data_IF_426387739739
#
_entry.id   IF_426387739739
#
_cell.length_a   1.000
_cell.length_b   1.000
_cell.length_c   1.000
_cell.angle_alpha   90.00
_cell.angle_beta   90.00
_cell.angle_gamma   90.00
#
_symmetry.space_group_name_H-M   'P 1'
#
loop_
_entity.id
_entity.type
_entity.pdbx_description
1 polymer ?
#
# COMPACT_ATOMS: atom_id res chain seq x y z
N UNK A 1 6.90 25.16 -1.62
CA UNK A 1 7.30 24.16 -2.41
C UNK A 1 6.46 23.72 -2.93
N UNK A 2 7.06 23.08 -4.26
CA UNK A 2 5.93 22.68 -5.17
C UNK A 2 5.15 21.14 -5.02
N UNK A 3 4.15 21.33 -4.40
CA UNK A 3 2.69 20.46 -3.94
C UNK A 3 3.33 19.16 -4.87
N UNK A 4 2.87 19.31 -6.09
CA UNK A 4 3.77 18.14 -7.32
C UNK A 4 4.45 17.45 -6.60
N UNK A 5 6.13 18.08 -6.94
CA UNK A 5 7.08 17.33 -6.25
C UNK A 5 6.96 16.55 -4.89
N UNK A 6 6.44 17.16 -3.73
CA UNK A 6 6.63 16.29 -2.51
C UNK A 6 5.11 15.04 -2.38
N UNK A 7 3.99 14.90 -3.49
CA UNK A 7 3.22 14.40 -3.95
C UNK A 7 4.11 12.75 -4.30
N UNK A 8 4.79 13.15 -5.80
CA UNK A 8 5.19 12.35 -6.19
C UNK A 8 6.28 11.65 -5.34
N UNK A 9 7.07 12.22 -4.47
CA UNK A 9 8.07 11.20 -3.39
C UNK A 9 7.21 10.24 -2.42
N UNK A 10 5.86 10.67 -2.47
CA UNK A 10 4.99 10.28 -1.65
C UNK A 10 4.80 8.91 -2.38
N UNK A 11 4.10 9.10 -3.46
CA UNK A 11 3.71 8.04 -4.51
C UNK A 11 4.95 7.09 -4.91
N UNK A 12 6.52 7.69 -5.10
CA UNK A 12 7.37 7.56 -5.30
C UNK A 12 7.86 5.84 -4.03
N UNK A 13 8.04 6.73 -2.83
CA UNK A 13 7.86 6.09 -1.60
C UNK A 13 6.95 4.20 -1.47
N UNK A 14 5.31 5.35 -1.44
CA UNK A 14 4.64 3.97 -1.58
C UNK A 14 4.46 3.02 -2.95
N UNK A 15 5.42 2.78 -4.15
CA UNK A 15 5.58 2.17 -4.91
C UNK A 15 6.81 1.45 -4.41
N UNK A 16 7.68 2.12 -4.10
CA UNK A 16 8.92 0.94 -3.58
C UNK A 16 8.39 0.28 -2.64
N UNK A 17 7.62 0.53 -1.51
CA UNK A 17 7.05 0.26 -0.30
C UNK A 17 6.14 -1.22 -0.71
N UNK A 18 5.61 -1.07 -1.65
CA UNK A 18 4.61 -2.01 -1.97
C UNK A 18 5.44 -3.19 -2.65
N UNK A 19 6.40 -3.01 -3.44
CA UNK A 19 6.70 -3.82 -4.71
C UNK A 19 7.80 -4.82 -3.47
N UNK A 20 8.65 -4.10 -2.28
CA UNK A 20 9.65 -4.60 -0.96
C UNK A 20 8.14 -5.71 -0.58
N UNK A 21 7.29 -5.13 -0.29
CA UNK A 21 6.01 -6.26 0.31
C UNK A 21 5.65 -7.42 -0.24
N UNK A 22 5.57 -6.98 -1.81
CA UNK A 22 5.04 -8.21 -2.64
C UNK A 22 5.96 -9.30 -3.06
N UNK A 23 7.47 -9.04 -2.90
CA UNK A 23 8.57 -9.90 -3.62
C UNK A 23 9.61 -10.44 -2.23
N UNK A 24 9.61 -9.58 -1.18
CA UNK A 24 10.11 -9.95 -0.18
C UNK A 24 9.64 -10.44 0.97
N UNK A 25 8.92 -9.34 1.17
CA UNK A 25 8.40 -9.44 2.68
C UNK A 25 7.22 -10.55 2.82
N UNK A 26 5.87 -10.88 1.70
CA UNK A 26 4.96 -11.88 1.57
C UNK A 26 5.62 -13.30 0.94
N UNK A 27 6.61 -13.54 0.32
CA UNK A 27 7.31 -14.63 -0.12
C UNK A 27 8.15 -14.80 1.47
N UNK A 28 8.14 -14.45 2.04
CA UNK A 28 9.25 -14.86 3.45
C UNK A 28 8.36 -15.66 3.95
N UNK A 29 7.06 -15.07 4.44
CA UNK A 29 6.62 -15.71 5.19
C UNK A 29 6.18 -17.60 5.30
N UNK A 30 7.15 -18.27 4.18
CA UNK A 30 6.60 -19.34 3.88
C UNK A 30 7.72 -19.97 4.38
N UNK A 31 8.95 -19.35 5.18
CA UNK A 31 10.11 -19.76 5.61
C UNK A 31 10.20 -19.91 7.58
N UNK A 32 8.89 -19.31 7.93
CA UNK A 32 8.99 -19.43 8.91
C UNK A 32 8.01 -20.65 9.48
N UNK A 33 8.55 -21.54 10.80
CA UNK A 33 7.66 -22.39 11.16
C UNK A 33 6.54 -21.27 12.03
N UNK A 34 5.40 -21.45 12.54
CA UNK A 34 3.72 -21.05 12.41
C UNK A 34 3.92 -20.07 13.51
N UNK A 35 4.77 -20.49 14.77
CA UNK A 35 4.76 -20.09 16.26
C UNK A 35 5.35 -18.72 15.81
N UNK A 36 7.00 -18.91 14.70
CA UNK A 36 7.45 -17.61 14.83
C UNK A 36 6.72 -16.62 13.82
N UNK A 37 6.53 -17.20 12.81
CA UNK A 37 5.26 -16.73 12.47
C UNK A 37 4.11 -15.44 12.77
N UNK A 38 3.87 -15.85 13.79
CA UNK A 38 2.62 -15.23 14.89
C UNK A 38 3.48 -13.83 15.38
N UNK A 39 4.60 -14.77 16.01
CA UNK A 39 5.30 -13.90 16.94
C UNK A 39 6.10 -12.35 16.30
N UNK A 40 6.75 -12.74 14.67
CA UNK A 40 6.95 -12.07 14.17
C UNK A 40 6.13 -10.66 13.23
N UNK A 41 5.30 -11.63 12.44
CA UNK A 41 4.12 -11.12 12.19
C UNK A 41 3.30 -9.67 12.96
N UNK A 42 3.17 -9.82 14.18
CA UNK A 42 2.53 -8.75 15.04
C UNK A 42 3.33 -7.52 15.14
N UNK A 43 4.62 -7.95 15.30
CA UNK A 43 5.85 -6.89 15.51
C UNK A 43 5.80 -6.26 14.02
N UNK A 44 6.14 -6.71 13.01
CA UNK A 44 6.36 -6.20 11.90
C UNK A 44 5.35 -5.57 11.58
N UNK A 45 4.13 -6.05 11.37
CA UNK A 45 2.34 -5.36 11.19
C UNK A 45 2.29 -3.68 11.61
N UNK A 46 2.92 -3.82 13.26
CA UNK A 46 3.12 -2.67 13.62
C UNK A 46 3.86 -1.78 13.21
N UNK A 47 5.23 -2.18 13.08
CA UNK A 47 6.12 -1.40 12.93
C UNK A 47 5.99 -0.70 11.53
N UNK A 48 5.46 -1.90 10.86
CA UNK A 48 5.08 -1.34 9.11
C UNK A 48 4.39 -0.55 8.57
N UNK A 49 3.13 -0.83 9.55
CA UNK A 49 1.77 -0.06 9.93
C UNK A 49 2.02 1.57 10.26
N UNK A 50 3.11 1.63 10.82
CA UNK A 50 3.10 3.45 11.20
C UNK A 50 3.82 4.04 9.90
N UNK A 51 4.74 3.71 9.34
CA UNK A 51 5.37 3.92 7.87
C UNK A 51 4.52 4.21 6.82
N UNK A 52 3.21 3.18 6.81
CA UNK A 52 2.59 2.72 5.41
C UNK A 52 1.73 4.00 5.75
N UNK A 53 0.76 4.16 6.87
CA UNK A 53 -0.07 5.09 7.36
C UNK A 53 -0.01 6.34 7.43
N UNK A 54 1.68 6.66 7.78
CA UNK A 54 1.66 8.13 7.31
C UNK A 54 2.29 8.52 5.91
N UNK A 55 2.92 7.72 5.12
CA UNK A 55 2.90 7.87 3.90
C UNK A 55 1.51 7.42 2.85
N UNK A 56 0.83 6.84 3.36
CA UNK A 56 -0.71 6.98 2.49
C UNK A 56 -1.29 8.40 3.34
N UNK A 57 -1.46 8.32 4.15
CA UNK A 57 -1.91 10.40 4.70
C UNK A 57 -1.37 11.23 4.16
N UNK A 58 -0.46 11.40 3.77
CA UNK A 58 -0.03 12.23 3.09
C UNK A 58 -0.04 12.30 1.65
N UNK A 59 -0.16 11.27 1.28
CA UNK A 59 -0.35 11.46 -0.20
C UNK A 59 -1.79 11.52 -0.50
N UNK A 60 -2.62 11.10 0.47
CA UNK A 60 -4.31 11.55 0.25
C UNK A 60 -4.56 12.50 0.25
N UNK A 61 -3.69 13.90 1.08
CA UNK A 61 -4.08 14.57 1.56
C UNK A 61 -3.56 15.64 0.54
N UNK A 62 -2.18 15.50 -0.16
CA UNK A 62 -1.34 16.06 -1.14
C UNK A 62 -2.51 16.01 -2.35
N UNK A 63 -2.85 14.36 -2.45
CA UNK A 63 -3.50 14.34 -3.88
C UNK A 63 -4.92 14.64 -4.25
N UNK A 64 -5.71 15.26 -2.72
CA UNK A 64 -6.95 16.30 -2.49
C UNK A 64 -6.63 17.79 -2.66
N UNK A 65 -5.66 18.14 -1.95
CA UNK A 65 -5.22 19.18 -2.89
C UNK A 65 -4.44 19.95 -3.88
N UNK A 66 -4.17 18.77 -4.81
CA UNK A 66 -3.85 19.05 -5.98
C UNK A 66 -4.99 18.91 -6.76
N UNK A 67 -6.13 18.19 -6.79
CA UNK A 67 -7.62 18.33 -7.71
C UNK A 67 -8.08 19.39 -7.10
N UNK A 68 -7.73 20.26 -6.02
CA UNK A 68 -8.54 21.28 -5.59
C UNK A 68 -7.60 22.51 -6.21
N UNK A 69 -6.60 22.51 -6.53
CA UNK A 69 -5.63 23.44 -7.32
C UNK A 69 -6.05 23.87 -8.30
N UNK A 70 -5.92 22.81 -9.32
CA UNK A 70 -5.90 23.00 -10.38
C UNK A 70 -6.66 21.81 -11.23
N UNK A 71 -8.23 21.85 -11.77
CA UNK A 71 -8.97 20.55 -12.02
C UNK A 71 -8.31 19.71 -13.34
N UNK A 72 -8.26 18.48 -13.10
CA UNK A 72 -7.59 18.12 -14.32
C UNK A 72 -8.53 16.53 -14.08
N UNK A 73 -9.11 16.06 -15.32
CA UNK A 73 -9.74 14.52 -15.14
C UNK A 73 -8.66 13.44 -14.71
N UNK A 74 -7.65 13.77 -15.14
CA UNK A 74 -6.32 12.73 -14.69
C UNK A 74 -6.10 12.75 -13.29
N UNK A 75 -5.87 14.11 -12.73
CA UNK A 75 -5.73 13.97 -11.25
C UNK A 75 -6.93 13.76 -10.63
N UNK A 76 -8.23 13.18 -10.88
CA UNK A 76 -9.25 13.10 -10.60
C UNK A 76 -9.29 11.60 -10.41
N UNK A 77 -8.72 11.04 -11.81
CA UNK A 77 -8.80 9.63 -12.15
C UNK A 77 -7.56 9.25 -10.98
N UNK A 78 -6.52 9.46 -10.51
CA UNK A 78 -5.44 9.22 -9.78
C UNK A 78 -6.10 9.18 -8.40
N UNK A 79 -6.45 10.30 -7.89
CA UNK A 79 -7.13 10.48 -6.49
C UNK A 79 -8.43 9.17 -6.33
N UNK A 80 -9.11 9.10 -7.73
CA UNK A 80 -10.14 7.73 -7.52
C UNK A 80 -9.28 6.32 -7.17
N UNK A 81 -7.93 6.51 -7.86
CA UNK A 81 -7.37 5.09 -7.42
C UNK A 81 -6.81 4.64 -6.25
N UNK A 82 -6.16 5.93 -5.31
CA UNK A 82 -5.69 6.50 -4.13
C UNK A 82 -6.65 5.80 -3.01
N UNK A 83 -8.48 6.24 -3.30
CA UNK A 83 -9.29 6.03 -2.48
C UNK A 83 -9.66 4.65 -2.52
N UNK A 84 -9.43 3.90 -3.81
CA UNK A 84 -9.48 2.29 -4.25
C UNK A 84 -8.64 1.38 -3.55
N UNK A 85 -7.15 1.57 -3.27
CA UNK A 85 -5.88 1.27 -2.37
C UNK A 85 -6.59 1.83 -0.99
N UNK A 86 -6.88 2.76 -0.84
CA UNK A 86 -7.54 2.41 0.87
C UNK A 86 -8.67 1.53 0.89
N UNK A 87 -9.29 1.85 -0.19
CA UNK A 87 -10.54 0.76 0.51
C UNK A 87 -10.14 -0.45 0.58
N UNK A 88 -9.54 -1.18 0.02
CA UNK A 88 -8.80 -2.57 -0.72
C UNK A 88 -7.83 -3.16 1.10
N UNK A 89 -7.06 -1.90 0.75
CA UNK A 89 -6.32 -1.99 2.47
C UNK A 89 -6.66 -2.10 3.69
N UNK A 90 -7.72 -1.51 3.68
CA UNK A 90 -8.70 -1.63 4.92
C UNK A 90 -9.83 -2.79 5.41
N UNK A 91 -10.25 -2.89 4.03
CA UNK A 91 -11.46 -4.18 3.76
C UNK A 91 -11.12 -5.13 3.88
N UNK A 92 -10.00 -5.62 3.23
CA UNK A 92 -9.40 -6.69 2.49
C UNK A 92 -7.91 -6.73 3.79
N UNK A 93 -6.96 -6.26 3.78
CA UNK A 93 -6.07 -6.09 3.58
C UNK A 93 -5.31 -6.14 5.45
N UNK A 94 -6.10 -5.44 5.75
CA UNK A 94 -6.45 -5.33 7.78
C UNK A 94 -6.63 -6.29 8.36
N UNK A 95 -7.91 -6.90 8.22
CA UNK A 95 -8.42 -7.95 8.23
C UNK A 95 -7.84 -9.49 7.82
N UNK A 96 -7.24 -9.80 6.41
CA UNK A 96 -5.99 -10.31 6.75
C UNK A 96 -4.85 -10.84 7.40
N UNK A 97 -4.31 -9.49 7.96
CA UNK A 97 -3.62 -9.60 8.90
C UNK A 97 -3.65 -9.84 10.29
N UNK A 98 -4.90 -9.13 10.34
CA UNK A 98 -5.39 -9.08 11.89
C UNK A 98 -5.56 -11.32 11.95
N UNK A 99 -6.04 -12.10 11.24
CA UNK A 99 -6.22 -13.37 11.27
C UNK A 99 -5.02 -14.07 11.65
N UNK A 100 -3.62 -13.69 11.08
CA UNK A 100 -2.11 -14.19 11.32
C UNK A 100 -1.90 -13.68 12.44
N UNK A 101 -2.18 -12.78 13.33
CA UNK A 101 -2.02 -12.02 14.03
C UNK A 101 -2.55 -12.92 15.06
N UNK A 102 -3.74 -13.13 14.89
CA UNK A 102 -5.04 -13.91 16.18
C UNK A 102 -4.53 -15.69 16.11
N UNK A 103 -3.50 -15.99 15.94
CA UNK A 103 -2.95 -17.03 15.23
C UNK A 103 -3.68 -18.56 14.39
N UNK A 104 -4.74 -17.67 13.40
CA UNK A 104 -5.63 -18.16 12.32
C UNK A 104 -4.93 -18.39 11.03
N UNK A 105 -3.63 -19.14 11.24
CA UNK A 105 -2.86 -19.00 10.31
C UNK A 105 -2.84 -20.37 9.57
N UNK A 106 -3.52 -20.14 8.47
CA UNK A 106 -3.16 -21.52 7.21
C UNK A 106 -2.53 -20.83 5.55
N UNK A 107 -1.92 -21.83 4.78
CA UNK A 107 -1.28 -21.66 4.07
C UNK A 107 -2.60 -20.96 2.84
N UNK A 108 -3.87 -21.21 2.85
CA UNK A 108 -4.71 -20.22 2.12
C UNK A 108 -4.26 -18.67 2.54
N UNK A 109 -4.18 -18.56 3.77
CA UNK A 109 -4.51 -17.35 3.95
C UNK A 109 -3.45 -16.59 3.76
N UNK A 110 -1.96 -16.80 3.63
CA UNK A 110 -1.02 -16.55 3.27
C UNK A 110 -0.88 -16.70 1.94
N UNK A 111 -1.37 -17.43 0.56
CA UNK A 111 -1.52 -17.39 -0.30
C UNK A 111 -2.24 -16.52 -0.75
N UNK A 112 -3.47 -15.89 -0.11
CA UNK A 112 -4.13 -14.91 -0.47
C UNK A 112 -3.73 -13.81 -0.15
N UNK A 113 -3.20 -13.15 1.09
CA UNK A 113 -1.68 -12.06 0.59
C UNK A 113 -1.40 -12.29 -0.55
N UNK A 114 -0.64 -12.76 -0.86
CA UNK A 114 0.60 -12.50 -2.10
C UNK A 114 -0.32 -12.21 -3.24
N UNK A 115 -1.41 -12.93 -3.71
CA UNK A 115 -2.24 -12.93 -4.71
C UNK A 115 -3.46 -11.62 -4.65
N UNK A 116 -3.61 -11.50 -3.80
CA UNK A 116 -4.25 -9.87 -3.57
C UNK A 116 -3.40 -9.11 -3.61
N UNK A 117 -2.53 -8.77 -2.98
CA UNK A 117 -1.50 -8.23 -2.91
C UNK A 117 -1.14 -7.35 -4.43
N UNK A 118 -0.96 -8.43 -5.44
CA UNK A 118 -0.93 -8.18 -7.12
C UNK A 118 -1.38 -6.96 -7.23
N UNK A 119 -2.71 -7.18 -6.71
CA UNK A 119 -4.04 -5.65 -7.29
C UNK A 119 -3.69 -4.23 -6.56
N UNK A 120 -3.01 -4.36 -5.56
CA UNK A 120 -2.14 -3.71 -4.70
C UNK A 120 -0.87 -2.57 -5.34
N UNK A 121 -0.25 -3.79 -5.81
CA UNK A 121 1.17 -3.41 -6.63
C UNK A 121 1.15 -2.99 -7.68
N UNK A 122 0.22 -3.30 -8.70
CA UNK A 122 -0.45 -2.22 -9.94
C UNK A 122 -1.03 -1.11 -9.71
N UNK A 123 -2.15 -0.83 -9.36
CA UNK A 123 -2.23 0.40 -8.66
C UNK A 123 -1.77 0.83 -8.06
N UNK A 124 -0.78 1.01 -7.14
CA UNK A 124 0.68 1.94 -6.81
C UNK A 124 1.23 2.23 -7.94
N UNK A 125 1.55 1.19 -8.91
CA UNK A 125 2.52 1.35 -9.90
C UNK A 125 1.76 2.28 -11.08
N UNK A 126 0.32 2.07 -11.18
CA UNK A 126 -0.47 3.32 -12.13
C UNK A 126 -0.37 4.30 -11.58
N UNK A 127 -0.98 4.80 -10.44
CA UNK A 127 -0.78 5.98 -9.25
C UNK A 127 0.47 6.82 -9.69
N UNK A 128 1.76 6.15 -9.91
CA UNK A 128 3.17 6.56 -9.77
C UNK A 128 3.22 7.21 -11.36
N UNK A 129 2.93 6.17 -11.93
CA UNK A 129 2.97 6.87 -13.54
C UNK A 129 2.13 7.75 -14.07
N UNK A 130 0.80 7.19 -13.47
CA UNK A 130 0.20 8.97 -13.77
C UNK A 130 0.24 10.25 -13.24
N UNK A 131 1.03 10.20 -12.03
CA UNK A 131 2.04 11.68 -11.65
C UNK A 131 2.91 11.71 -12.27
N UNK A 132 4.01 10.90 -12.50
CA UNK A 132 4.69 11.07 -13.65
C UNK A 132 4.44 11.92 -15.03
N UNK A 133 3.28 11.53 -15.88
CA UNK A 133 2.50 11.87 -16.43
C UNK A 133 2.13 13.09 -16.96
N UNK A 134 1.47 13.44 -15.63
CA UNK A 134 0.54 15.14 -15.18
C UNK A 134 1.94 15.91 -14.75
N UNK A 135 3.17 15.59 -14.44
CA UNK A 135 4.00 16.11 -14.42
C UNK A 135 5.34 17.01 -15.70
N UNK A 136 4.64 16.32 -16.54
CA UNK A 136 5.48 15.89 -17.80
C UNK A 136 4.99 17.06 -18.79
#
# INVERSE_FOLDING_TARGET
MNVEILKLLFDFGLLVLIWLVQRIIYPSFTYYQKNNLVKWHKEYTLRLGYIVIFLMIGQLILSVVWVFREFSLLRVINLGLIITIWLLTFLQFVPLHLKISSNMINDTILKQLVHLNWSRTLLWTLVFILSCIDMG
#
